data_IF_767199856930
#
_entry.id   IF_767199856930
#
_cell.length_a   1.000
_cell.length_b   1.000
_cell.length_c   1.000
_cell.angle_alpha   90.00
_cell.angle_beta   90.00
_cell.angle_gamma   90.00
#
_symmetry.space_group_name_H-M   'P 1'
#
loop_
_entity.id
_entity.type
_entity.pdbx_description
1 polymer ?
#
# COMPACT_ATOMS: atom_id res chain seq x y z
N UNK A 1 -12.88 -9.85 -6.86
CA UNK A 1 -12.38 -8.44 -6.30
C UNK A 1 -10.97 -8.71 -5.80
N UNK A 2 -10.23 -7.66 -5.92
CA UNK A 2 -8.55 -7.53 -5.38
C UNK A 2 -8.63 -7.15 -3.98
N UNK A 3 -7.67 -7.21 -2.87
CA UNK A 3 -7.00 -6.40 -1.91
C UNK A 3 -5.77 -5.85 -2.10
N UNK A 4 -6.21 -4.85 -2.15
CA UNK A 4 -4.57 -3.89 -1.92
C UNK A 4 -3.95 -3.38 -0.48
N UNK A 5 -3.29 -3.53 -0.02
CA UNK A 5 -2.46 -3.31 1.24
C UNK A 5 -1.25 -2.34 0.85
N UNK A 6 -1.44 -1.45 1.23
CA UNK A 6 -0.63 -0.12 1.38
C UNK A 6 -0.04 -0.34 2.56
N UNK A 7 1.97 -0.42 2.61
CA UNK A 7 2.62 -0.68 3.90
C UNK A 7 2.55 1.49 3.55
N UNK A 8 2.55 2.26 5.43
CA UNK A 8 2.95 3.54 5.99
C UNK A 8 1.91 4.56 4.99
N UNK A 9 1.49 5.30 5.93
CA UNK A 9 0.80 6.62 5.74
C UNK A 9 1.92 7.76 5.27
N UNK A 10 2.17 7.50 3.96
CA UNK A 10 3.34 8.81 3.72
C UNK A 10 2.32 9.97 2.90
N UNK A 11 3.18 10.87 2.53
CA UNK A 11 2.13 12.09 1.51
C UNK A 11 1.56 11.57 0.33
N UNK A 12 2.30 10.56 -0.39
CA UNK A 12 1.91 10.04 -1.53
C UNK A 12 0.75 8.96 -1.47
N UNK A 13 0.65 8.30 -0.15
CA UNK A 13 -0.49 7.29 -0.43
C UNK A 13 -2.15 7.98 -0.30
N UNK A 14 -2.06 8.94 -1.00
CA UNK A 14 -3.21 9.34 -1.11
C UNK A 14 -3.32 9.63 -2.58
N UNK A 15 -2.12 9.60 -3.56
CA UNK A 15 -2.23 9.70 -4.81
C UNK A 15 -2.24 8.35 -5.20
N UNK A 16 -1.83 7.62 -4.81
CA UNK A 16 -2.34 5.61 -5.04
C UNK A 16 -3.43 5.51 -4.71
N UNK A 17 -4.48 6.05 -3.29
CA UNK A 17 -5.67 5.50 -3.46
C UNK A 17 -6.84 5.87 -4.75
N UNK A 18 -6.22 7.30 -4.83
CA UNK A 18 -7.10 7.53 -6.24
C UNK A 18 -6.48 6.62 -7.38
N UNK A 19 -5.45 6.94 -7.64
CA UNK A 19 -5.39 5.54 -8.82
C UNK A 19 -6.00 4.31 -9.00
N UNK A 20 -5.53 3.64 -7.62
CA UNK A 20 -6.55 2.22 -7.66
C UNK A 20 -7.73 2.44 -7.65
N UNK A 21 -8.80 3.28 -6.70
CA UNK A 21 -9.58 3.36 -6.79
C UNK A 21 -10.47 3.81 -8.06
N UNK A 22 -9.80 4.14 -9.33
CA UNK A 22 -10.13 4.68 -10.52
C UNK A 22 -10.18 3.37 -11.57
N UNK A 23 -9.28 2.18 -11.06
CA UNK A 23 -8.82 1.13 -11.97
C UNK A 23 -9.77 -0.20 -11.80
N UNK A 24 -10.17 -0.44 -10.25
CA UNK A 24 -10.49 -1.61 -9.52
C UNK A 24 -11.52 -1.42 -8.55
N UNK A 25 -12.42 -1.95 -8.21
CA UNK A 25 -13.47 -2.50 -7.33
C UNK A 25 -12.85 -2.88 -6.45
N UNK A 26 -11.48 -2.87 -5.82
CA UNK A 26 -11.00 -3.90 -4.76
C UNK A 26 -10.89 -3.35 -3.59
N UNK A 27 -10.89 -3.79 -2.65
CA UNK A 27 -10.76 -2.96 -1.12
C UNK A 27 -9.14 -2.83 -0.66
N UNK A 28 -9.46 -1.12 -0.62
CA UNK A 28 -8.14 -0.21 -0.03
C UNK A 28 -7.51 -1.06 1.74
N UNK A 29 -6.49 -1.16 1.67
CA UNK A 29 -6.07 -1.08 3.56
C UNK A 29 -4.73 -0.69 2.68
N UNK A 30 -4.70 0.91 4.22
CA UNK A 30 -3.54 1.50 4.48
C UNK A 30 -3.07 0.76 5.85
N UNK A 31 -2.16 0.39 6.35
CA UNK A 31 -1.21 -0.24 7.56
C UNK A 31 -0.44 0.90 7.71
N UNK A 32 -0.50 1.36 8.92
CA UNK A 32 0.47 2.40 9.63
C UNK A 32 0.24 2.36 10.90
N UNK A 33 2.01 2.01 11.34
CA UNK A 33 2.35 1.64 12.53
C UNK A 33 1.88 2.55 14.38
N UNK A 34 2.30 3.94 13.15
CA UNK A 34 2.04 5.00 13.92
C UNK A 34 0.05 5.29 14.28
N UNK A 35 -0.53 5.08 13.40
CA UNK A 35 -1.56 5.42 13.60
C UNK A 35 -2.48 5.11 15.48
N UNK A 36 -2.95 6.12 15.45
CA UNK A 36 -3.76 6.09 17.09
C UNK A 36 -4.47 5.41 17.21
N UNK A 37 -5.45 5.10 16.03
CA UNK A 37 -6.84 4.32 16.01
C UNK A 37 -6.10 2.94 15.38
N UNK A 38 -6.77 1.97 16.04
CA UNK A 38 -6.77 0.32 15.30
C UNK A 38 -7.22 0.47 14.29
N UNK A 39 -8.25 1.25 13.97
CA UNK A 39 -9.07 1.13 12.44
C UNK A 39 -9.61 2.25 12.41
N UNK A 40 -9.68 2.90 11.77
CA UNK A 40 -10.33 4.30 10.96
C UNK A 40 -10.67 3.79 9.70
N UNK A 41 -12.30 4.30 8.82
CA UNK A 41 -12.14 4.32 7.60
C UNK A 41 -12.03 6.00 7.22
N UNK A 42 -11.29 5.64 6.29
CA UNK A 42 -11.44 7.63 5.10
C UNK A 42 -11.75 7.31 3.63
N UNK A 43 -12.81 7.96 3.09
CA UNK A 43 -13.14 7.72 1.79
C UNK A 43 -13.50 5.99 1.76
N UNK A 44 -12.64 5.83 0.52
CA UNK A 44 -12.97 4.33 -0.03
C UNK A 44 -11.68 3.27 0.69
N UNK A 45 -10.68 3.91 1.46
CA UNK A 45 -9.48 3.15 2.28
C UNK A 45 -9.86 3.16 3.89
N UNK A 46 -9.53 2.02 3.98
CA UNK A 46 -9.68 1.34 5.15
C UNK A 46 -7.99 1.72 6.08
N UNK A 47 -8.30 2.52 7.05
CA UNK A 47 -6.87 2.52 7.93
C UNK A 47 -6.64 1.57 9.28
N UNK A 48 -5.56 0.78 9.33
CA UNK A 48 -5.46 0.01 10.30
C UNK A 48 -3.90 0.11 10.65
N UNK A 49 -3.74 0.01 12.14
CA UNK A 49 -2.75 -0.01 12.48
C UNK A 49 -1.99 -1.73 12.54
N UNK A 50 -0.30 -1.53 13.06
CA UNK A 50 0.47 -2.99 13.19
C UNK A 50 -0.35 -3.54 14.18
N UNK A 51 -0.96 -3.79 15.17
CA UNK A 51 -1.98 -4.22 16.25
C UNK A 51 -2.92 -5.15 15.37
N UNK A 52 -3.59 -4.47 14.50
CA UNK A 52 -4.53 -4.75 13.65
C UNK A 52 -4.11 -6.19 12.79
N UNK A 53 -2.70 -5.86 12.48
CA UNK A 53 -1.90 -6.82 11.21
C UNK A 53 -2.08 -7.85 12.18
N UNK A 54 -1.01 -7.85 13.40
CA UNK A 54 -0.77 -9.04 14.27
C UNK A 54 -2.40 -9.44 14.72
N UNK A 55 -3.16 -9.09 14.47
CA UNK A 55 -4.48 -10.04 15.36
C UNK A 55 -5.16 -10.78 13.99
N UNK A 56 -4.76 -10.28 12.00
CA UNK A 56 -5.21 -10.89 11.17
C UNK A 56 -4.28 -11.52 10.68
N UNK A 57 -2.78 -11.24 10.87
CA UNK A 57 -1.35 -12.57 10.45
C UNK A 57 -2.01 -14.56 10.29
N UNK A 58 -2.83 -14.36 10.97
CA UNK A 58 -3.15 -16.10 11.09
C UNK A 58 -3.78 -16.36 10.07
N UNK A 59 -4.81 -15.40 9.11
CA UNK A 59 -5.68 -15.75 8.63
C UNK A 59 -5.33 -15.78 6.50
N UNK A 60 -4.02 -15.85 6.42
CA UNK A 60 -3.29 -16.42 5.44
C UNK A 60 -4.17 -15.21 4.32
N UNK A 61 -3.78 -13.92 4.42
CA UNK A 61 -4.36 -13.17 3.49
C UNK A 61 -3.23 -12.48 2.59
N UNK A 62 -3.22 -12.37 1.09
CA UNK A 62 -2.25 -11.92 0.62
C UNK A 62 -2.35 -10.70 0.47
N UNK A 63 -0.99 -10.13 1.10
CA UNK A 63 -0.08 -8.97 0.42
C UNK A 63 0.57 -8.45 -0.62
N UNK A 64 -0.25 -7.61 -1.19
CA UNK A 64 0.36 -7.02 -2.47
C UNK A 64 1.02 -5.39 -2.23
N UNK A 65 2.09 -5.79 -1.90
CA UNK A 65 3.18 -4.56 -1.27
C UNK A 65 3.33 -3.91 -2.96
N UNK A 66 2.67 -2.30 -2.69
CA UNK A 66 2.73 -1.59 -3.85
C UNK A 66 3.98 -0.26 -3.40
N UNK A 67 4.26 0.02 -4.47
CA UNK A 67 5.92 1.85 -3.99
C UNK A 67 5.16 2.27 -5.52
N UNK A 68 4.41 3.23 -4.83
CA UNK A 68 4.13 4.65 -6.01
C UNK A 68 5.41 5.25 -6.02
N UNK A 69 5.85 5.69 -7.36
CA UNK A 69 6.95 6.40 -7.97
C UNK A 69 6.23 7.75 -8.83
N UNK A 70 6.57 9.01 -8.19
CA UNK A 70 6.01 9.43 -8.77
C UNK A 70 6.67 9.82 -10.39
N UNK A 71 5.80 10.58 -11.25
CA UNK A 71 5.87 10.61 -12.49
C UNK A 71 7.74 10.93 -12.74
N UNK A 72 7.48 12.39 -12.07
CA UNK A 72 9.13 12.73 -12.10
C UNK A 72 10.29 12.15 -11.69
N UNK A 73 9.87 10.85 -10.64
CA UNK A 73 11.18 10.02 -10.64
C UNK A 73 10.97 8.76 -11.03
N UNK A 74 10.34 8.80 -12.44
CA UNK A 74 10.15 7.31 -13.32
C UNK A 74 11.35 6.88 -13.84
N UNK A 75 12.50 8.45 -13.90
CA UNK A 75 13.69 7.89 -15.21
C UNK A 75 14.76 7.55 -13.70
N UNK A 76 14.74 7.18 -12.59
CA UNK A 76 15.47 6.71 -11.87
C UNK A 76 14.87 5.20 -10.82
N UNK A 77 13.49 5.11 -11.00
CA UNK A 77 13.08 3.80 -10.63
C UNK A 77 13.02 3.06 -11.96
N UNK A 78 13.55 3.40 -13.33
CA UNK A 78 14.42 2.39 -13.88
C UNK A 78 15.46 1.95 -13.74
N UNK A 79 16.35 2.63 -13.13
CA UNK A 79 17.75 1.79 -12.62
C UNK A 79 17.53 1.08 -11.24
N UNK A 80 16.67 1.47 -10.55
CA UNK A 80 15.91 0.18 -9.59
C UNK A 80 15.46 -0.94 -10.73
N UNK A 81 15.28 -0.87 -11.31
CA UNK A 81 14.53 -2.04 -11.53
C UNK A 81 15.97 -3.46 -12.10
N UNK A 82 16.55 -2.22 -12.64
CA UNK A 82 18.02 -3.05 -13.23
C UNK A 82 18.70 -3.90 -12.23
N UNK A 83 18.83 -3.13 -11.09
CA UNK A 83 19.28 -3.56 -9.58
C UNK A 83 19.36 -4.91 -8.83
N UNK A 84 17.53 -4.95 -8.96
CA UNK A 84 17.15 -6.12 -8.47
C UNK A 84 16.74 -7.15 -9.22
N UNK A 85 17.03 -7.20 -10.51
CA UNK A 85 17.54 -7.88 -11.60
C UNK A 85 18.60 -8.56 -12.12
N UNK A 86 20.10 -7.72 -11.62
CA UNK A 86 21.03 -8.28 -12.11
C UNK A 86 21.72 -8.99 -10.48
N UNK A 87 20.92 -9.08 -9.47
CA UNK A 87 21.29 -10.06 -8.37
C UNK A 87 20.91 -11.28 -8.31
N UNK A 88 20.33 -11.97 -9.59
CA UNK A 88 20.45 -13.67 -10.24
C UNK A 88 21.13 -14.09 -11.07
#
# INVERSE_FOLDING_TARGET
MKAYIILENNKDTQGLINHLSEKDDGTITVVDEYLENVLSKRGEATYVNGTYVDSVKDMDLPFVYYHYIEPIHRRDARKWRRSLSSER
#
